data_IF_602996654372
#
_entry.id   IF_602996654372
#
_cell.length_a   1.000
_cell.length_b   1.000
_cell.length_c   1.000
_cell.angle_alpha   90.00
_cell.angle_beta   90.00
_cell.angle_gamma   90.00
#
_symmetry.space_group_name_H-M   'P 1'
#
loop_
_entity.id
_entity.type
_entity.pdbx_description
1 polymer ?
#
# COMPACT_ATOMS: atom_id res chain seq x y z
N UNK A 1 6.79 17.74 44.40
CA UNK A 1 6.44 18.06 42.91
C UNK A 1 7.54 18.01 41.64
N UNK A 2 8.45 18.24 41.80
CA UNK A 2 9.74 18.10 40.73
C UNK A 2 9.74 16.00 39.84
N UNK A 3 9.29 15.37 40.96
CA UNK A 3 9.61 13.75 40.13
C UNK A 3 7.49 13.61 39.66
N UNK A 4 6.81 13.67 40.71
CA UNK A 4 5.69 13.84 39.94
C UNK A 4 5.22 14.39 38.60
N UNK A 5 5.87 15.73 38.66
CA UNK A 5 5.89 16.24 36.94
C UNK A 5 6.70 15.97 35.86
N UNK A 6 7.71 15.50 36.18
CA UNK A 6 8.65 14.14 35.33
C UNK A 6 7.76 13.00 34.59
N UNK A 7 6.76 12.57 35.90
CA UNK A 7 6.33 11.10 35.32
C UNK A 7 4.97 11.38 34.12
N UNK A 8 4.55 12.71 34.79
CA UNK A 8 3.69 13.10 34.05
C UNK A 8 4.59 13.40 32.86
N UNK A 9 5.25 13.88 32.69
CA UNK A 9 5.70 14.65 31.34
C UNK A 9 6.34 13.67 30.26
N UNK A 10 6.68 12.16 31.04
CA UNK A 10 6.71 10.87 30.47
C UNK A 10 5.92 10.12 30.36
N UNK A 11 4.54 10.10 30.65
CA UNK A 11 3.32 9.29 30.10
C UNK A 11 2.46 10.02 29.00
N UNK A 12 2.68 11.91 29.48
CA UNK A 12 2.03 12.58 28.20
C UNK A 12 3.09 12.03 26.64
N UNK A 13 4.37 12.19 26.76
CA UNK A 13 5.01 11.83 25.86
C UNK A 13 4.88 10.05 25.32
N UNK A 14 4.90 9.08 25.46
CA UNK A 14 4.37 7.98 25.46
C UNK A 14 2.78 7.97 25.09
N UNK A 15 2.33 8.57 25.81
CA UNK A 15 0.57 8.63 25.06
C UNK A 15 0.87 9.08 23.70
N UNK A 16 1.48 10.47 23.58
CA UNK A 16 1.50 10.92 21.88
C UNK A 16 2.03 10.18 21.05
N UNK A 17 3.02 9.34 21.43
CA UNK A 17 3.80 8.27 20.64
C UNK A 17 2.91 7.42 20.12
N UNK A 18 2.06 6.43 20.97
CA UNK A 18 1.16 5.45 20.79
C UNK A 18 0.02 6.29 20.03
N UNK A 19 -0.31 7.36 20.46
CA UNK A 19 -1.41 8.10 19.52
C UNK A 19 -1.00 7.69 18.53
N UNK A 20 -0.37 8.63 17.81
CA UNK A 20 0.85 8.90 16.62
C UNK A 20 1.12 7.98 15.38
N UNK A 21 0.92 6.35 16.34
CA UNK A 21 1.09 5.04 15.84
C UNK A 21 0.05 3.90 15.14
N UNK A 22 -1.02 4.41 16.50
CA UNK A 22 -2.29 4.07 16.43
C UNK A 22 -3.66 5.06 15.10
N UNK A 23 -2.73 5.72 15.05
CA UNK A 23 -3.68 6.00 13.80
C UNK A 23 -3.10 5.67 12.16
N UNK A 24 -3.31 4.88 12.08
CA UNK A 24 -3.23 4.09 10.63
C UNK A 24 -2.75 4.83 9.91
N UNK A 25 -1.44 5.26 9.54
CA UNK A 25 -1.13 6.22 8.32
C UNK A 25 -1.76 4.85 6.95
N UNK A 26 -2.54 5.79 6.54
CA UNK A 26 -3.68 5.25 5.63
C UNK A 26 -2.81 6.66 4.86
N UNK A 27 -1.40 5.78 3.96
CA UNK A 27 -0.36 6.21 2.83
C UNK A 27 -0.76 5.94 1.81
N UNK A 28 -2.33 5.05 1.82
CA UNK A 28 -2.80 4.46 0.44
C UNK A 28 -4.55 5.14 0.12
N UNK A 29 -4.88 6.51 0.64
CA UNK A 29 -6.03 7.03 0.17
C UNK A 29 -5.83 7.25 -1.33
N UNK A 30 -7.04 6.55 -1.43
CA UNK A 30 -7.11 6.59 -3.82
C UNK A 30 -6.45 5.64 -4.28
N UNK A 31 -6.02 4.95 -3.55
CA UNK A 31 -5.86 2.93 -4.57
C UNK A 31 -6.70 2.55 -4.11
N UNK A 32 -7.20 1.46 -5.35
CA UNK A 32 -8.45 0.52 -4.83
C UNK A 32 -7.68 -1.14 -5.36
N UNK A 33 -7.75 -2.17 -5.08
CA UNK A 33 -7.01 -3.27 -5.26
C UNK A 33 -8.33 -3.31 -6.55
N UNK A 34 -7.50 -3.59 -7.68
CA UNK A 34 -8.82 -4.51 -8.77
C UNK A 34 -7.82 -5.60 -9.12
N UNK A 35 -9.00 -6.60 -9.43
CA UNK A 35 -8.90 -7.95 -9.82
C UNK A 35 -8.87 -8.12 -11.26
N UNK A 36 -8.34 -8.75 -12.25
CA UNK A 36 -8.20 -8.95 -13.08
C UNK A 36 -9.05 -9.52 -14.17
N UNK A 37 -9.52 -9.94 -14.74
CA UNK A 37 -10.48 -10.91 -15.50
C UNK A 37 -9.41 -12.07 -15.63
N UNK A 38 -9.56 -13.44 -16.10
CA UNK A 38 -9.17 -14.86 -15.78
C UNK A 38 -7.61 -14.13 -16.81
N UNK A 39 -6.58 -13.95 -16.46
CA UNK A 39 -5.86 -13.92 -16.60
C UNK A 39 -4.54 -15.17 -16.81
N UNK A 40 -5.33 -16.32 -15.92
CA UNK A 40 -4.35 -17.90 -15.81
C UNK A 40 -3.39 -17.74 -15.40
N UNK A 41 -3.56 -16.93 -14.09
CA UNK A 41 -2.74 -16.88 -13.09
C UNK A 41 -1.33 -16.04 -13.46
N UNK A 42 -1.14 -15.28 -14.71
CA UNK A 42 -0.05 -14.99 -15.15
C UNK A 42 0.10 -13.17 -14.75
N UNK A 43 1.27 -12.72 -14.32
CA UNK A 43 1.62 -11.40 -13.50
C UNK A 43 1.11 -10.49 -14.99
N UNK A 44 0.56 -9.24 -14.68
CA UNK A 44 1.00 -7.92 -15.83
C UNK A 44 2.29 -7.61 -16.05
N UNK A 45 3.03 -7.58 -16.64
CA UNK A 45 4.15 -6.64 -17.54
C UNK A 45 3.79 -5.34 -17.71
N UNK A 46 3.58 -5.11 -18.66
CA UNK A 46 3.21 -3.39 -18.89
C UNK A 46 1.66 -3.49 -19.01
N UNK A 47 0.90 -1.90 -18.93
CA UNK A 47 -0.28 -1.44 -18.75
C UNK A 47 -0.02 0.32 -19.82
N UNK A 48 -1.19 0.19 -20.75
CA UNK A 48 -0.83 1.78 -21.61
C UNK A 48 -2.74 1.50 -21.46
N UNK A 49 -3.04 2.92 -21.44
CA UNK A 49 -3.96 3.66 -22.35
C UNK A 49 -3.90 4.39 -23.18
N UNK A 50 -5.01 4.66 -24.31
CA UNK A 50 -5.10 5.41 -25.35
C UNK A 50 -6.14 6.62 -24.88
N UNK A 51 -7.15 6.36 -23.97
CA UNK A 51 -7.98 7.58 -23.47
C UNK A 51 -8.85 6.75 -22.10
N UNK A 52 -9.55 8.07 -21.55
CA UNK A 52 -10.05 7.68 -20.08
C UNK A 52 -10.83 6.26 -19.75
N UNK A 53 -10.68 5.66 -21.15
CA UNK A 53 -11.98 4.53 -20.89
C UNK A 53 -11.29 3.01 -21.71
N UNK A 54 -10.27 3.27 -22.25
CA UNK A 54 -10.08 2.34 -23.04
C UNK A 54 -7.96 1.93 -22.63
N UNK A 55 -7.69 0.97 -22.64
CA UNK A 55 -5.87 0.46 -22.51
C UNK A 55 -6.36 -0.93 -22.96
N UNK A 56 -4.92 -0.86 -23.03
CA UNK A 56 -4.54 -2.40 -23.09
C UNK A 56 -3.32 -2.47 -21.90
N UNK A 57 -3.13 -4.02 -21.27
CA UNK A 57 -2.40 -4.51 -20.53
C UNK A 57 -1.62 -5.90 -21.30
N UNK A 58 -0.61 -6.04 -20.95
CA UNK A 58 0.09 -7.21 -21.10
C UNK A 58 0.70 -8.14 -19.94
N UNK A 59 0.41 -9.29 -19.84
CA UNK A 59 1.05 -10.36 -19.38
C UNK A 59 2.64 -10.68 -19.54
N UNK A 60 3.11 -11.05 -19.03
CA UNK A 60 4.95 -11.65 -18.80
C UNK A 60 5.33 -12.97 -19.83
N UNK A 61 5.67 -12.65 -21.05
CA UNK A 61 6.09 -13.52 -21.83
C UNK A 61 6.81 -14.82 -21.20
N UNK A 62 5.76 -16.01 -21.23
CA UNK A 62 6.38 -17.78 -20.90
C UNK A 62 7.11 -17.57 -21.57
N UNK A 63 8.90 -17.56 -21.36
CA UNK A 63 9.67 -18.49 -22.52
C UNK A 63 9.51 -19.90 -22.22
N UNK A 64 8.78 -19.82 -23.38
CA UNK A 64 8.93 -21.20 -24.32
C UNK A 64 10.51 -21.64 -24.56
N UNK A 65 11.07 -22.95 -23.81
CA UNK A 65 11.76 -23.14 -24.32
C UNK A 65 11.45 -24.46 -24.67
N UNK A 66 11.52 -23.86 -26.11
CA UNK A 66 11.14 -25.35 -27.57
C UNK A 66 12.30 -26.22 -27.01
N UNK A 67 12.20 -27.28 -26.43
CA UNK A 67 12.87 -28.36 -26.11
C UNK A 67 12.69 -29.36 -27.28
#
# INVERSE_FOLDING_TARGET
MRTKLKILFSLLVVLIIILGFTVPVNLTGGWYQQFMPGIGGRQIADITFIDSLTGYAITARLTFTDT
#
